data_IF_721330202164
#
_entry.id   IF_721330202164
#
_cell.length_a   1.000
_cell.length_b   1.000
_cell.length_c   1.000
_cell.angle_alpha   90.00
_cell.angle_beta   90.00
_cell.angle_gamma   90.00
#
_symmetry.space_group_name_H-M   'P 1'
#
loop_
_entity.id
_entity.type
_entity.pdbx_description
1 polymer ?
#
# COMPACT_ATOMS: atom_id res chain seq x y z
N UNK A 1 -27.84 -15.31 59.29
CA UNK A 1 -27.00 -16.23 59.68
C UNK A 1 -27.94 -17.50 60.04
N UNK A 2 -27.73 -18.89 59.34
CA UNK A 2 -28.54 -20.07 59.91
C UNK A 2 -27.77 -20.68 61.06
N UNK A 3 -28.06 -21.60 61.74
CA UNK A 3 -28.08 -22.13 63.07
C UNK A 3 -26.87 -22.92 63.26
N UNK A 4 -25.65 -22.71 62.56
CA UNK A 4 -24.33 -23.06 62.55
C UNK A 4 -23.04 -21.96 62.81
N UNK A 5 -23.70 -20.81 62.62
CA UNK A 5 -22.96 -19.59 63.01
C UNK A 5 -21.47 -19.66 61.64
N UNK A 6 -21.63 -20.01 60.49
CA UNK A 6 -20.92 -19.85 59.56
C UNK A 6 -21.26 -18.66 58.23
N UNK A 7 -20.64 -17.42 58.44
CA UNK A 7 -20.95 -16.53 57.22
C UNK A 7 -21.43 -16.95 56.21
N UNK A 8 -22.66 -16.86 55.57
CA UNK A 8 -23.75 -17.19 54.62
C UNK A 8 -22.97 -16.05 53.86
N UNK A 9 -21.81 -16.12 52.30
CA UNK A 9 -22.03 -15.57 51.55
C UNK A 9 -23.05 -15.09 50.73
N UNK A 10 -22.99 -13.57 51.06
CA UNK A 10 -24.56 -13.12 50.21
C UNK A 10 -24.00 -13.28 48.64
N UNK A 11 -24.83 -13.61 47.49
CA UNK A 11 -24.60 -13.86 46.13
C UNK A 11 -24.25 -12.33 45.46
N UNK A 12 -23.10 -12.46 45.18
CA UNK A 12 -22.93 -10.81 44.50
C UNK A 12 -24.01 -11.07 43.05
N UNK A 13 -24.97 -9.88 42.97
CA UNK A 13 -25.61 -9.97 41.79
C UNK A 13 -25.01 -9.72 40.31
N UNK A 14 -24.92 -10.67 39.69
CA UNK A 14 -24.12 -10.07 38.08
C UNK A 14 -24.45 -9.22 38.06
N UNK A 15 -23.25 -8.47 37.58
CA UNK A 15 -22.94 -7.30 36.98
C UNK A 15 -24.27 -6.82 35.96
N UNK A 16 -24.60 -6.06 36.27
CA UNK A 16 -25.69 -5.15 35.74
C UNK A 16 -25.36 -4.76 34.09
N UNK A 17 -26.11 -5.77 32.71
CA UNK A 17 -25.50 -5.87 31.83
C UNK A 17 -25.54 -3.80 31.03
N UNK A 18 -24.88 -2.91 31.21
CA UNK A 18 -25.03 -2.25 30.67
C UNK A 18 -25.21 -2.31 29.66
N UNK A 19 -25.86 -1.32 29.01
CA UNK A 19 -26.74 -1.53 27.15
C UNK A 19 -25.41 -0.85 26.77
N UNK A 20 -24.78 -1.58 25.87
CA UNK A 20 -23.69 -1.32 25.11
C UNK A 20 -24.16 -0.23 24.47
N UNK A 21 -24.10 0.90 24.55
CA UNK A 21 -24.37 2.32 24.25
C UNK A 21 -23.34 1.84 22.70
N UNK A 22 -24.14 1.83 21.31
CA UNK A 22 -23.25 1.82 20.17
C UNK A 22 -23.14 3.42 20.67
N UNK A 23 -21.10 2.96 20.40
CA UNK A 23 -20.65 4.25 20.02
C UNK A 23 -20.85 4.71 18.92
N UNK A 24 -21.85 6.13 18.60
CA UNK A 24 -22.03 6.94 17.23
C UNK A 24 -20.67 7.62 17.52
N UNK A 25 -19.69 7.08 16.72
CA UNK A 25 -18.77 7.89 16.67
C UNK A 25 -18.75 8.76 15.12
N UNK A 26 -19.47 10.25 15.60
CA UNK A 26 -19.46 10.81 14.47
C UNK A 26 -18.74 11.25 13.62
N UNK A 27 -18.27 10.36 12.26
CA UNK A 27 -17.60 10.50 11.70
C UNK A 27 -17.51 11.83 10.56
N UNK A 28 -16.26 12.50 10.88
CA UNK A 28 -16.43 13.72 9.37
C UNK A 28 -16.08 13.39 7.95
N UNK A 29 -17.69 13.75 7.40
CA UNK A 29 -17.47 14.00 6.06
C UNK A 29 -16.17 13.90 5.30
N UNK A 30 -16.02 13.50 4.59
CA UNK A 30 -14.90 13.49 3.60
C UNK A 30 -14.56 14.86 2.96
N UNK A 31 -13.49 15.51 4.09
CA UNK A 31 -13.05 17.27 4.23
C UNK A 31 -12.09 17.11 2.78
N UNK A 32 -12.30 18.21 2.30
CA UNK A 32 -11.54 19.26 1.21
C UNK A 32 -10.27 19.09 1.78
N UNK A 33 -9.60 18.11 0.67
CA UNK A 33 -7.86 18.41 0.67
C UNK A 33 -7.92 19.66 -0.49
N UNK A 34 -7.87 20.94 0.08
CA UNK A 34 -7.20 21.25 -1.36
C UNK A 34 -6.11 21.35 -2.14
N UNK A 35 -6.12 21.48 -3.96
CA UNK A 35 -5.34 20.89 -4.62
C UNK A 35 -3.38 21.46 -3.80
N UNK A 36 -3.46 20.68 -3.81
CA UNK A 36 -1.54 20.67 -2.64
C UNK A 36 -0.52 20.53 -3.85
N UNK A 37 -0.54 21.55 -4.54
CA UNK A 37 1.15 21.31 -5.04
C UNK A 37 1.83 21.16 -3.65
N UNK A 38 3.29 20.07 -4.04
CA UNK A 38 4.09 19.80 -3.06
C UNK A 38 4.92 20.83 -2.63
N UNK A 39 5.54 21.44 -2.22
CA UNK A 39 6.76 22.54 -1.70
C UNK A 39 7.57 22.11 -2.33
N UNK A 40 8.42 22.93 -2.18
CA UNK A 40 10.24 22.60 -3.16
C UNK A 40 10.79 21.51 -1.66
N UNK A 41 10.37 22.39 -0.10
CA UNK A 41 10.36 21.32 1.07
C UNK A 41 10.40 19.54 1.17
N UNK A 42 9.05 19.67 0.12
CA UNK A 42 8.46 17.67 0.62
C UNK A 42 9.01 17.48 -0.55
N UNK A 43 9.09 18.40 -1.95
CA UNK A 43 10.06 17.38 -3.19
C UNK A 43 11.05 17.29 -2.79
N UNK A 44 11.74 18.05 -1.94
CA UNK A 44 13.62 17.58 -2.06
C UNK A 44 13.67 16.38 -0.68
N UNK A 45 12.03 16.36 0.33
CA UNK A 45 12.52 15.09 0.96
C UNK A 45 12.01 13.86 -0.08
N UNK A 46 11.18 14.04 -0.79
CA UNK A 46 11.01 12.78 -1.37
C UNK A 46 12.05 12.10 -2.31
N UNK A 47 12.85 13.35 -2.71
CA UNK A 47 14.28 13.13 -3.68
C UNK A 47 15.33 12.34 -2.84
N UNK A 48 15.24 12.55 -1.68
CA UNK A 48 16.51 12.40 -0.62
C UNK A 48 15.96 10.87 -0.37
N UNK A 49 14.56 10.55 -0.75
CA UNK A 49 13.98 9.19 -0.43
C UNK A 49 14.22 7.87 -1.96
N UNK A 50 14.80 8.98 -2.73
CA UNK A 50 15.00 8.05 -3.82
C UNK A 50 14.00 8.52 -4.88
N UNK A 51 12.63 8.99 -4.75
CA UNK A 51 11.63 9.51 -5.67
C UNK A 51 12.05 10.14 -6.88
N UNK A 52 12.34 9.48 -7.75
CA UNK A 52 12.40 10.39 -9.08
C UNK A 52 11.61 11.72 -9.36
N UNK A 53 11.86 12.64 -10.11
CA UNK A 53 10.92 13.92 -10.35
C UNK A 53 9.54 13.66 -10.88
N UNK A 54 9.19 12.55 -12.06
CA UNK A 54 8.15 12.03 -12.27
C UNK A 54 7.45 11.25 -11.90
N UNK A 55 8.11 10.29 -10.61
CA UNK A 55 6.95 9.74 -9.79
C UNK A 55 6.67 10.85 -8.11
N UNK A 56 7.10 11.99 -8.08
CA UNK A 56 7.12 12.80 -7.12
C UNK A 56 5.85 13.67 -7.51
N UNK A 57 5.64 13.80 -9.31
CA UNK A 57 4.18 14.07 -10.56
C UNK A 57 3.28 13.56 -10.11
N UNK A 58 3.36 11.88 -9.92
CA UNK A 58 2.64 10.88 -9.62
C UNK A 58 1.68 10.78 -8.63
N UNK A 59 2.77 11.08 -7.47
CA UNK A 59 2.37 11.18 -6.20
C UNK A 59 1.66 12.15 -5.96
N UNK A 60 1.98 13.55 -6.74
CA UNK A 60 1.54 14.47 -6.44
C UNK A 60 -0.21 14.75 -6.92
N UNK A 61 -0.61 13.46 -7.61
CA UNK A 61 -1.54 13.63 -8.88
C UNK A 61 -2.58 12.44 -8.13
N UNK A 62 -1.81 11.58 -7.58
CA UNK A 62 -2.56 10.37 -6.85
C UNK A 62 -3.56 11.17 -5.43
N UNK A 63 -2.75 11.99 -4.55
CA UNK A 63 -3.27 12.38 -3.35
C UNK A 63 -4.23 13.39 -4.03
N UNK A 64 -4.27 14.24 -5.23
CA UNK A 64 -5.56 14.65 -5.73
C UNK A 64 -6.75 13.80 -6.12
N UNK A 65 -6.55 12.72 -6.73
CA UNK A 65 -7.11 11.29 -7.45
C UNK A 65 -7.72 10.59 -6.49
N UNK A 66 -6.54 10.27 -5.44
CA UNK A 66 -7.76 9.51 -3.87
C UNK A 66 -7.38 10.46 -2.84
N UNK A 67 -8.74 11.77 -2.48
CA UNK A 67 -8.43 12.43 -1.65
C UNK A 67 -8.65 11.49 -0.17
N UNK A 68 -8.85 9.95 0.05
CA UNK A 68 -8.79 9.59 0.94
C UNK A 68 -8.23 7.94 0.59
N UNK A 69 -7.24 7.67 1.65
CA UNK A 69 -6.85 6.30 1.75
C UNK A 69 -6.98 5.24 3.20
N UNK A 70 -7.56 3.94 2.15
CA UNK A 70 -8.02 3.17 3.93
C UNK A 70 -7.20 1.93 4.21
N UNK A 71 -6.03 1.79 4.76
CA UNK A 71 -5.35 0.66 5.23
C UNK A 71 -6.17 -0.08 5.74
N UNK A 72 -6.87 -1.18 5.86
CA UNK A 72 -6.84 -2.63 6.73
C UNK A 72 -5.77 -3.65 6.78
N UNK A 73 -5.43 -3.16 8.33
CA UNK A 73 -3.87 -3.87 8.43
C UNK A 73 -4.00 -4.96 9.13
N UNK A 74 -3.52 -6.16 8.77
CA UNK A 74 -3.71 -7.54 9.85
C UNK A 74 -2.72 -7.34 10.55
N UNK A 75 -3.26 -7.56 11.69
CA UNK A 75 -2.49 -8.06 13.01
C UNK A 75 -3.06 -8.96 13.78
N UNK A 76 -3.93 -9.84 12.49
CA UNK A 76 -4.06 -11.38 13.37
C UNK A 76 -2.79 -12.30 13.61
N UNK A 77 -3.20 -13.42 14.41
CA UNK A 77 -2.19 -14.16 15.14
C UNK A 77 -1.06 -15.11 13.94
N UNK A 78 -1.58 -14.99 12.68
CA UNK A 78 -0.62 -15.72 11.59
C UNK A 78 0.26 -14.12 11.24
N UNK A 79 0.26 -13.08 11.43
CA UNK A 79 1.32 -12.38 10.98
C UNK A 79 3.11 -12.38 12.18
N UNK A 80 2.64 -13.58 13.08
CA UNK A 80 3.74 -13.62 14.05
C UNK A 80 4.78 -14.72 12.91
N UNK A 81 4.36 -15.55 12.01
CA UNK A 81 5.51 -16.17 11.14
C UNK A 81 6.40 -15.28 10.90
N UNK A 82 7.81 -16.00 11.06
CA UNK A 82 9.06 -15.37 10.77
C UNK A 82 9.48 -15.50 9.60
N UNK A 83 8.66 -15.06 8.43
CA UNK A 83 9.31 -15.10 6.99
C UNK A 83 9.17 -13.69 6.09
N UNK A 84 8.75 -13.00 7.02
CA UNK A 84 9.13 -11.18 6.63
C UNK A 84 10.16 -10.84 6.18
N UNK A 85 10.86 -9.75 5.17
CA UNK A 85 11.85 -9.37 4.89
C UNK A 85 11.83 -7.91 5.42
N UNK A 86 13.22 -7.22 5.94
CA UNK A 86 12.90 -5.67 5.68
C UNK A 86 14.47 -5.49 5.51
N UNK A 87 14.65 -3.98 5.08
CA UNK A 87 15.76 -3.57 4.22
C UNK A 87 16.27 -2.93 5.45
N UNK A 88 17.45 -2.97 6.50
CA UNK A 88 18.62 -2.92 7.17
C UNK A 88 19.46 -2.01 7.00
N UNK A 89 19.61 -0.45 6.89
CA UNK A 89 21.23 0.50 6.43
C UNK A 89 22.34 0.02 7.08
N UNK A 90 23.00 -0.49 6.86
CA UNK A 90 24.16 -1.35 7.96
C UNK A 90 25.64 0.36 7.68
N UNK A 91 26.69 -0.05 8.44
CA UNK A 91 27.63 1.22 8.76
C UNK A 91 28.51 1.31 7.24
N UNK A 92 28.26 2.36 6.51
CA UNK A 92 28.91 2.74 5.72
C UNK A 92 27.98 2.52 4.35
N UNK A 93 27.21 2.95 4.10
CA UNK A 93 25.96 3.27 2.96
C UNK A 93 25.47 1.91 2.66
N UNK A 94 25.82 0.53 3.12
CA UNK A 94 25.43 -0.42 2.60
C UNK A 94 24.35 -1.00 2.88
N UNK A 95 23.44 -1.48 2.14
CA UNK A 95 21.77 -2.34 2.90
C UNK A 95 21.95 -3.41 2.90
N UNK A 96 21.39 -4.53 3.32
CA UNK A 96 21.17 -5.38 3.58
C UNK A 96 19.77 -5.65 3.91
N UNK A 97 19.11 -6.88 3.44
CA UNK A 97 17.82 -7.47 3.77
C UNK A 97 17.80 -8.70 4.94
N UNK A 98 17.14 -8.57 5.68
CA UNK A 98 16.74 -9.21 7.17
C UNK A 98 15.61 -9.92 7.19
N UNK A 99 15.76 -10.76 7.43
CA UNK A 99 14.53 -12.00 7.87
C UNK A 99 14.04 -11.41 8.89
N UNK A 100 12.60 -11.05 9.33
CA UNK A 100 11.79 -10.66 10.63
C UNK A 100 10.31 -11.30 10.29
N UNK A 101 9.17 -11.03 11.30
CA UNK A 101 8.26 -11.64 11.27
C UNK A 101 7.63 -10.83 10.61
N UNK A 102 6.16 -11.46 10.02
CA UNK A 102 5.30 -10.54 8.71
C UNK A 102 4.94 -9.09 9.20
N UNK A 103 4.67 -9.17 10.98
CA UNK A 103 4.13 -8.18 11.53
C UNK A 103 5.07 -7.26 11.51
N UNK A 104 6.66 -7.49 11.69
CA UNK A 104 7.45 -6.65 11.73
C UNK A 104 7.65 -5.56 10.17
N UNK A 105 7.44 -6.25 9.43
CA UNK A 105 7.49 -5.40 8.45
C UNK A 105 6.26 -5.04 7.85
N UNK A 106 5.20 -5.47 8.18
CA UNK A 106 4.34 -4.60 8.07
C UNK A 106 3.86 -3.45 9.07
N UNK A 107 4.92 -3.49 9.91
CA UNK A 107 4.88 -2.52 11.29
C UNK A 107 5.78 -0.87 10.45
N UNK A 108 6.48 -1.83 9.74
CA UNK A 108 7.94 -1.05 8.91
C UNK A 108 6.86 0.25 8.08
N UNK A 109 6.25 -1.01 7.40
CA UNK A 109 5.29 -0.48 6.10
C UNK A 109 4.47 0.57 6.02
N UNK A 110 3.80 0.65 7.62
CA UNK A 110 2.33 1.07 8.41
C UNK A 110 3.76 2.93 8.46
N UNK A 111 4.03 2.43 8.95
CA UNK A 111 5.21 3.57 9.64
C UNK A 111 5.53 4.75 8.29
N UNK A 112 6.00 3.97 7.21
CA UNK A 112 6.59 4.72 6.03
C UNK A 112 5.14 5.60 5.40
N UNK A 113 4.18 4.48 5.41
CA UNK A 113 2.94 5.23 4.92
C UNK A 113 2.23 6.18 5.63
N UNK A 114 2.09 6.49 6.85
CA UNK A 114 1.68 7.51 7.66
C UNK A 114 2.83 8.48 7.71
N UNK A 115 3.94 8.07 7.64
CA UNK A 115 5.09 9.69 7.03
C UNK A 115 5.00 9.83 5.96
N UNK A 116 4.94 9.06 4.69
CA UNK A 116 4.20 9.35 3.75
C UNK A 116 2.91 10.48 3.71
N UNK A 117 2.20 9.96 4.18
CA UNK A 117 0.70 10.62 4.20
C UNK A 117 0.76 11.81 4.95
N UNK A 118 1.61 12.26 6.21
CA UNK A 118 1.99 13.49 6.68
C UNK A 118 2.50 14.28 6.19
N UNK A 119 3.92 13.66 5.12
CA UNK A 119 4.50 14.45 4.14
C UNK A 119 3.88 14.91 3.00
N UNK A 120 2.96 14.22 2.44
CA UNK A 120 2.54 14.93 1.70
C UNK A 120 0.94 15.67 1.72
N UNK A 121 0.50 15.74 2.91
CA UNK A 121 -1.10 15.94 3.53
C UNK A 121 -2.14 14.92 2.64
N UNK A 122 -1.72 13.79 2.80
CA UNK A 122 -2.59 12.47 1.75
C UNK A 122 -3.54 12.06 3.05
N UNK A 123 -4.86 12.51 3.35
CA UNK A 123 -6.03 11.64 4.28
C UNK A 123 -5.51 10.63 4.20
N UNK A 124 -5.16 9.73 5.61
CA UNK A 124 -4.87 8.33 5.13
C UNK A 124 -5.45 7.66 6.45
N UNK A 125 -6.02 6.37 6.68
CA UNK A 125 -6.69 5.95 7.76
C UNK A 125 -6.23 4.41 7.83
N UNK A 126 -5.46 4.22 9.25
CA UNK A 126 -5.06 2.80 9.31
C UNK A 126 -6.08 1.86 9.99
N UNK A 127 -6.71 0.94 9.98
CA UNK A 127 -7.70 0.11 10.64
C UNK A 127 -7.26 -1.35 10.36
N UNK A 128 -6.38 -1.78 12.54
CA UNK A 128 -6.14 -2.93 12.24
C UNK A 128 -7.54 -3.92 12.45
N UNK A 129 -7.32 -5.26 12.07
CA UNK A 129 -8.32 -5.98 11.72
C UNK A 129 -8.91 -6.46 13.52
N UNK A 130 -7.79 -6.60 14.06
CA UNK A 130 -8.51 -6.57 15.58
C UNK A 130 -8.20 -5.66 16.73
N UNK A 131 -8.77 -4.85 17.49
CA UNK A 131 -8.48 -4.14 18.49
C UNK A 131 -7.15 -4.62 19.00
N UNK A 132 -6.21 -3.21 19.12
CA UNK A 132 -4.97 -4.18 19.31
C UNK A 132 -4.69 -3.74 21.06
N UNK A 133 -5.50 -3.47 21.95
CA UNK A 133 -6.33 -3.53 23.19
C UNK A 133 -6.59 -1.94 23.67
N UNK A 134 -7.55 -1.83 25.24
CA UNK A 134 -7.71 -0.33 25.33
C UNK A 134 -6.63 0.23 25.48
N UNK A 135 -5.50 -0.45 26.47
CA UNK A 135 -4.33 0.46 26.91
C UNK A 135 -3.50 0.57 25.71
N UNK A 136 -3.19 0.18 24.56
CA UNK A 136 -2.38 0.51 23.30
C UNK A 136 -3.40 1.76 22.47
N UNK A 137 -4.18 1.99 22.06
CA UNK A 137 -5.24 2.75 21.38
C UNK A 137 -6.22 2.17 21.04
N UNK A 138 -7.03 3.51 19.84
CA UNK A 138 -7.92 2.94 19.49
C UNK A 138 -7.77 2.13 18.37
N UNK A 139 -9.01 1.54 17.85
CA UNK A 139 -8.51 0.13 16.18
C UNK A 139 -7.97 1.01 15.10
N UNK A 140 -8.72 1.88 14.85
CA UNK A 140 -8.53 3.06 13.79
C UNK A 140 -8.29 4.22 14.08
N UNK A 141 -6.77 4.34 13.44
CA UNK A 141 -6.22 5.99 13.60
C UNK A 141 -6.02 6.40 12.22
N UNK A 142 -5.36 8.18 12.10
CA UNK A 142 -5.41 8.49 10.85
C UNK A 142 -4.59 9.58 10.85
N UNK A 143 -4.27 10.22 9.83
CA UNK A 143 -3.07 11.21 9.67
C UNK A 143 -3.83 11.95 8.64
N UNK A 144 -3.45 13.37 8.78
CA UNK A 144 -4.33 14.03 8.50
C UNK A 144 -5.98 14.51 7.70
N UNK A 145 -6.86 13.44 8.40
CA UNK A 145 -7.78 13.41 8.30
C UNK A 145 -8.93 14.87 9.13
N UNK A 146 -8.02 15.33 10.30
CA UNK A 146 -8.24 16.11 11.25
C UNK A 146 -8.00 17.49 10.87
N UNK A 147 -6.97 17.85 9.58
CA UNK A 147 -6.86 18.72 9.23
C UNK A 147 -5.28 19.49 8.86
N UNK A 148 -4.84 19.81 8.02
CA UNK A 148 -3.30 20.25 7.37
C UNK A 148 -2.35 20.93 8.40
N UNK A 149 -2.89 21.13 9.55
CA UNK A 149 -2.22 21.59 10.97
C UNK A 149 -1.06 21.03 11.14
N UNK A 150 0.08 21.73 11.18
CA UNK A 150 2.12 20.95 11.33
C UNK A 150 1.61 20.44 13.01
N UNK A 151 0.99 20.49 13.99
CA UNK A 151 0.95 20.27 15.15
C UNK A 151 -0.02 19.08 15.08
N UNK A 152 -0.73 19.31 14.33
CA UNK A 152 -2.31 17.96 13.98
C UNK A 152 -1.34 16.56 13.59
N UNK A 153 -0.60 16.97 12.40
CA UNK A 153 -0.17 15.95 11.75
C UNK A 153 1.06 15.57 12.57
N UNK A 154 2.04 16.10 13.35
CA UNK A 154 2.70 15.80 14.40
C UNK A 154 2.09 15.08 15.34
N UNK A 155 0.82 15.24 16.15
CA UNK A 155 0.22 14.23 16.94
C UNK A 155 -0.62 13.16 15.93
N UNK A 156 -0.91 13.24 15.15
CA UNK A 156 -1.15 11.60 14.34
C UNK A 156 -0.24 11.14 13.95
N UNK A 157 0.81 11.13 13.31
CA UNK A 157 1.76 10.40 13.38
C UNK A 157 2.47 9.91 14.94
N UNK A 158 2.29 10.83 15.79
CA UNK A 158 3.22 10.02 17.01
C UNK A 158 1.88 8.91 17.41
N UNK A 159 0.90 9.19 17.51
CA UNK A 159 0.26 7.88 17.81
C UNK A 159 -0.19 7.22 16.80
N UNK A 160 -0.02 7.14 15.96
CA UNK A 160 0.46 6.02 14.16
C UNK A 160 1.48 5.11 14.63
N UNK A 161 2.36 5.72 15.26
CA UNK A 161 3.85 4.99 15.51
C UNK A 161 3.87 4.28 16.86
N UNK A 162 2.71 4.59 18.14
CA UNK A 162 2.50 4.03 19.16
C UNK A 162 2.00 3.02 19.06
N UNK A 163 0.62 3.35 18.70
CA UNK A 163 -0.31 2.34 17.77
C UNK A 163 0.38 1.02 17.18
N UNK A 164 0.68 1.12 16.20
CA UNK A 164 2.20 -0.12 15.56
C UNK A 164 2.95 -0.45 16.43
N UNK A 165 3.70 0.17 17.26
CA UNK A 165 5.15 -0.07 17.72
C UNK A 165 4.75 -1.04 19.03
N UNK A 166 3.49 -0.44 19.95
CA UNK A 166 2.87 -1.17 21.12
C UNK A 166 2.10 -2.36 21.09
N UNK A 167 1.09 -2.53 19.43
CA UNK A 167 0.63 -3.40 19.01
C UNK A 167 1.28 -4.95 19.08
N UNK A 168 0.44 -6.22 19.08
CA UNK A 168 1.09 -7.51 18.69
C UNK A 168 0.15 -8.36 17.82
N UNK A 169 1.11 -9.30 17.04
CA UNK A 169 -0.51 -9.67 16.42
C UNK A 169 -0.87 -10.85 17.08
N UNK A 170 -2.38 -11.20 16.94
CA UNK A 170 -3.28 -11.71 17.65
C UNK A 170 -4.57 -12.09 17.02
N UNK A 171 -5.80 -12.55 17.79
CA UNK A 171 -6.99 -12.65 17.08
C UNK A 171 -6.85 -13.49 15.56
N UNK A 172 -7.97 -12.54 15.00
CA UNK A 172 -8.63 -13.54 13.65
C UNK A 172 -8.34 -12.42 12.15
N UNK A 173 -8.88 -12.91 10.82
CA UNK A 173 -9.44 -12.30 9.97
C UNK A 173 -10.36 -12.03 9.09
N UNK A 174 -11.12 -11.08 10.00
CA UNK A 174 -12.29 -10.79 9.76
C UNK A 174 -12.70 -9.54 8.44
N UNK A 175 -11.93 -10.13 7.51
CA UNK A 175 -11.69 -9.01 6.70
C UNK A 175 -12.83 -8.67 5.75
N UNK A 176 -13.86 -9.18 5.06
CA UNK A 176 -15.30 -9.05 5.90
C UNK A 176 -15.81 -8.13 5.92
N UNK A 177 -15.89 -8.30 7.43
CA UNK A 177 -16.52 -6.89 7.89
C UNK A 177 -15.67 -5.90 7.98
N UNK A 178 -14.65 -5.91 8.07
CA UNK A 178 -13.96 -4.70 7.62
C UNK A 178 -14.16 -4.06 6.33
N UNK A 179 -14.49 -4.56 5.34
CA UNK A 179 -14.84 -4.11 3.89
C UNK A 179 -16.19 -3.82 3.55
N UNK A 180 -16.73 -4.48 4.19
CA UNK A 180 -18.53 -3.98 4.37
C UNK A 180 -18.72 -2.84 5.19
N UNK A 181 -17.68 -2.23 6.17
CA UNK A 181 -17.94 -1.33 6.96
C UNK A 181 -17.11 0.18 6.18
N UNK A 182 -16.53 0.19 5.45
CA UNK A 182 -15.60 0.68 4.61
C UNK A 182 -16.53 0.94 3.65
N UNK A 183 -17.24 -0.32 2.63
CA UNK A 183 -18.04 0.39 1.52
C UNK A 183 -19.45 1.45 2.22
N UNK A 184 -19.70 0.94 3.04
CA UNK A 184 -21.20 1.79 3.72
C UNK A 184 -20.56 3.32 3.44
N UNK A 185 -19.55 3.62 4.14
CA UNK A 185 -18.61 5.05 4.05
C UNK A 185 -18.49 5.60 2.70
N UNK A 186 -17.87 4.82 2.35
CA UNK A 186 -17.87 5.23 0.40
C UNK A 186 -19.15 5.51 -0.13
N UNK A 187 -20.15 4.60 0.15
CA UNK A 187 -21.43 4.53 -0.32
C UNK A 187 -22.37 5.83 -0.11
N UNK A 188 -21.81 6.45 1.32
CA UNK A 188 -22.40 8.59 1.46
C UNK A 188 -21.87 9.06 0.78
N UNK A 189 -20.69 9.32 0.05
CA UNK A 189 -19.96 10.42 -0.51
C UNK A 189 -19.86 9.89 -1.94
N UNK A 190 -20.53 8.62 -2.32
CA UNK A 190 -20.29 8.07 -3.47
C UNK A 190 -20.66 9.22 -4.37
N UNK A 191 -21.63 10.07 -4.67
CA UNK A 191 -22.11 10.78 -5.63
C UNK A 191 -21.35 11.69 -5.98
N UNK A 192 -20.71 12.54 -4.68
CA UNK A 192 -19.87 13.42 -4.52
C UNK A 192 -18.30 13.31 -5.33
N UNK A 193 -17.62 11.66 -4.51
CA UNK A 193 -16.78 11.67 -5.38
C UNK A 193 -16.19 11.47 -7.00
N UNK A 194 -17.70 10.43 -7.07
CA UNK A 194 -17.72 10.68 -8.98
C UNK A 194 -17.82 11.82 -9.82
N UNK A 195 -19.17 12.85 -8.95
CA UNK A 195 -19.16 14.14 -9.79
C UNK A 195 -17.57 15.06 -9.81
N UNK A 196 -16.71 14.54 -9.25
CA UNK A 196 -15.26 15.24 -9.07
C UNK A 196 -14.16 13.99 -10.07
N UNK A 197 -14.70 12.88 -10.49
CA UNK A 197 -13.81 11.82 -10.66
C UNK A 197 -12.87 11.03 -10.03
N UNK A 198 -13.47 11.39 -8.91
CA UNK A 198 -12.23 11.14 -7.19
C UNK A 198 -12.27 9.90 -6.80
N UNK A 199 -11.31 8.68 -6.11
CA UNK A 199 -11.89 7.84 -5.98
C UNK A 199 -11.45 7.31 -3.98
N UNK A 200 -11.91 6.20 -3.77
CA UNK A 200 -11.16 6.17 -2.17
C UNK A 200 -10.47 4.82 -2.67
N UNK A 201 -9.18 4.82 -2.09
CA UNK A 201 -7.89 4.45 -2.01
C UNK A 201 -8.34 3.15 -0.78
N UNK A 202 -8.97 1.55 -1.06
CA UNK A 202 -8.90 0.72 0.02
C UNK A 202 -7.62 -0.43 -0.02
N UNK A 203 -6.40 -0.11 0.45
CA UNK A 203 -5.35 -0.97 1.20
C UNK A 203 -5.56 -2.32 1.86
N UNK A 204 -5.86 -3.20 0.94
CA UNK A 204 -5.50 -4.32 1.96
C UNK A 204 -4.73 -5.27 2.47
N UNK A 205 -3.69 -5.05 3.53
CA UNK A 205 -2.30 -5.91 3.45
C UNK A 205 -2.52 -7.04 4.79
N UNK A 206 -3.03 -7.88 3.92
CA UNK A 206 -2.95 -9.27 4.72
C UNK A 206 -1.90 -10.85 4.47
N UNK A 207 -1.83 -11.69 5.68
CA UNK A 207 -1.19 -12.78 5.30
C UNK A 207 -1.96 -14.07 5.18
N UNK A 208 -3.22 -13.83 5.34
CA UNK A 208 -4.13 -14.61 4.97
C UNK A 208 -5.31 -14.73 4.46
N UNK A 209 -6.15 -15.67 4.44
CA UNK A 209 -7.19 -15.91 3.96
C UNK A 209 -8.24 -15.40 4.90
N UNK A 210 -9.69 -15.10 4.42
CA UNK A 210 -10.76 -14.38 4.86
C UNK A 210 -11.16 -15.54 5.92
N UNK A 211 -11.63 -15.02 7.39
CA UNK A 211 -12.50 -15.76 8.83
C UNK A 211 -13.43 -15.08 9.32
N UNK A 212 -14.44 -16.01 9.54
CA UNK A 212 -15.65 -15.18 10.50
C UNK A 212 -14.44 -14.76 12.21
N UNK A 213 -15.57 -14.25 12.72
CA UNK A 213 -15.01 -13.80 14.16
C UNK A 213 -15.00 -15.02 15.08
N UNK A 214 -15.31 -16.31 14.74
CA UNK A 214 -14.43 -17.63 15.43
C UNK A 214 -12.98 -18.01 15.13
N UNK A 215 -13.04 -17.32 14.29
CA UNK A 215 -11.60 -17.84 13.02
C UNK A 215 -11.80 -18.73 12.40
N UNK A 216 -12.82 -19.55 11.91
CA UNK A 216 -12.71 -20.16 11.11
C UNK A 216 -12.80 -19.73 9.73
N UNK A 217 -11.53 -20.22 8.98
CA UNK A 217 -12.53 -20.05 7.44
C UNK A 217 -12.66 -21.11 6.93
N UNK A 218 -12.69 -21.19 5.38
CA UNK A 218 -13.79 -21.85 4.25
C UNK A 218 -14.34 -21.91 3.50
N UNK A 219 -14.68 -22.36 2.65
CA UNK A 219 -15.38 -21.69 1.09
C UNK A 219 -16.38 -21.18 1.48
N UNK A 220 -17.03 -21.08 3.07
CA UNK A 220 -18.29 -20.08 2.78
C UNK A 220 -17.62 -18.40 3.17
N UNK A 221 -16.89 -18.37 4.07
CA UNK A 221 -16.05 -17.20 4.44
C UNK A 221 -15.71 -16.36 2.69
N UNK A 222 -14.62 -17.40 2.34
CA UNK A 222 -13.84 -16.83 0.68
C UNK A 222 -14.92 -16.07 0.26
N UNK A 223 -16.35 -17.00 0.09
CA UNK A 223 -17.18 -17.08 -0.62
C UNK A 223 -18.10 -15.16 -0.31
N UNK A 224 -18.09 -15.16 0.97
CA UNK A 224 -18.76 -13.93 1.20
C UNK A 224 -17.87 -12.88 1.32
N UNK A 225 -16.81 -12.92 1.24
CA UNK A 225 -15.44 -11.75 1.11
C UNK A 225 -15.42 -11.59 -0.47
N UNK A 226 -15.71 -12.57 -1.13
CA UNK A 226 -15.63 -12.44 -2.26
C UNK A 226 -17.01 -11.49 -3.12
N UNK A 227 -18.11 -11.74 -2.44
CA UNK A 227 -19.14 -11.44 -2.62
C UNK A 227 -19.59 -9.75 -1.79
N UNK A 228 -18.46 -9.57 -0.69
CA UNK A 228 -17.91 -8.01 0.06
C UNK A 228 -17.58 -6.92 -1.10
N UNK A 229 -16.15 -7.69 -1.94
CA UNK A 229 -15.65 -7.51 -3.16
C UNK A 229 -16.74 -7.06 -4.42
N UNK A 230 -17.61 -8.02 -4.61
CA UNK A 230 -18.05 -7.64 -5.71
C UNK A 230 -19.40 -6.66 -5.29
N UNK A 231 -19.60 -6.18 -4.11
CA UNK A 231 -20.52 -4.93 -3.75
C UNK A 231 -20.08 -3.88 -3.53
N UNK A 232 -18.66 -3.45 -3.89
CA UNK A 232 -18.22 -2.51 -4.37
C UNK A 232 -18.04 -2.35 -5.40
N UNK A 233 -18.47 -3.52 -6.56
CA UNK A 233 -18.45 -2.40 -7.81
C UNK A 233 -19.20 -1.56 -8.25
N UNK A 234 -19.19 -0.31 -9.05
CA UNK A 234 -19.34 0.90 -9.79
C UNK A 234 -19.09 1.44 -8.48
N UNK A 235 -18.47 0.98 -7.25
CA UNK A 235 -18.42 2.62 -6.85
C UNK A 235 -17.21 3.57 -7.09
N UNK A 236 -16.49 4.54 -6.27
CA UNK A 236 -15.42 5.01 -7.10
C UNK A 236 -14.43 4.78 -5.99
N UNK A 237 -14.23 3.59 -6.13
CA UNK A 237 -12.63 2.27 -5.53
C UNK A 237 -11.71 2.43 -5.58
N UNK A 238 -10.57 2.13 -5.32
CA UNK A 238 -9.21 1.89 -5.97
C UNK A 238 -8.87 0.40 -4.87
N UNK A 239 -9.17 -0.97 -4.89
CA UNK A 239 -8.49 -1.45 -4.45
C UNK A 239 -6.73 -2.21 -4.66
N UNK A 240 -5.45 -2.12 -3.71
CA UNK A 240 -4.57 -2.35 -3.71
C UNK A 240 -4.80 -3.57 -2.56
N UNK A 241 -4.20 -5.00 -3.18
CA UNK A 241 -4.38 -6.04 -2.04
C UNK A 241 -2.98 -6.46 -2.41
N UNK A 242 -2.35 -6.15 -0.73
CA UNK A 242 -0.82 -6.22 -0.15
C UNK A 242 -0.16 -7.33 0.74
N UNK A 243 -0.22 -8.46 -0.17
CA UNK A 243 0.29 -9.51 0.72
C UNK A 243 1.55 -9.77 1.44
N UNK A 244 1.11 -10.57 2.58
CA UNK A 244 2.07 -10.14 3.92
C UNK A 244 2.69 -11.79 4.07
N UNK A 245 2.73 -12.62 2.51
CA UNK A 245 2.90 -13.80 2.64
C UNK A 245 3.00 -14.58 1.27
N UNK A 246 3.79 -15.82 1.30
CA UNK A 246 4.69 -15.76 0.34
C UNK A 246 3.89 -17.43 -0.03
N UNK A 247 2.70 -17.66 0.47
CA UNK A 247 2.17 -18.55 1.15
C UNK A 247 1.38 -19.04 -0.44
N UNK A 248 1.47 -20.14 -1.57
CA UNK A 248 0.89 -20.28 -2.74
C UNK A 248 -0.28 -19.71 -2.66
N UNK A 249 -1.59 -20.55 -1.52
CA UNK A 249 -2.67 -20.83 -1.54
C UNK A 249 -3.54 -19.41 -1.67
N UNK A 250 -2.79 -18.76 -0.91
CA UNK A 250 -2.96 -17.64 -0.84
C UNK A 250 -3.35 -16.69 -1.88
N UNK A 251 -1.54 -16.52 -2.32
CA UNK A 251 -1.37 -15.83 -4.34
C UNK A 251 -2.22 -16.02 -4.37
N UNK A 252 -2.53 -17.41 -5.00
CA UNK A 252 -3.44 -18.26 -6.07
C UNK A 252 -5.12 -17.39 -5.85
N UNK A 253 -5.57 -16.94 -4.36
CA UNK A 253 -6.39 -16.58 -4.13
C UNK A 253 -6.59 -15.64 -4.91
N UNK A 254 -6.09 -14.29 -4.28
CA UNK A 254 -6.14 -13.26 -4.67
C UNK A 254 -6.08 -12.52 -6.22
N UNK A 255 -5.00 -13.49 -6.99
CA UNK A 255 -4.71 -13.51 -8.52
C UNK A 255 -5.62 -13.91 -9.57
N UNK A 256 -6.67 -15.27 -9.06
CA UNK A 256 -7.57 -15.35 -8.99
C UNK A 256 -9.48 -14.32 -9.06
N UNK A 257 -9.11 -13.54 -8.07
CA UNK A 257 -9.91 -12.75 -7.52
C UNK A 257 -10.29 -11.60 -8.77
N UNK A 258 -8.65 -10.84 -9.17
CA UNK A 258 -8.79 -9.92 -10.05
C UNK A 258 -9.17 -10.46 -11.28
N UNK A 259 -9.01 -12.03 -12.17
CA UNK A 259 -9.67 -12.44 -13.28
C UNK A 259 -11.33 -12.47 -13.27
N UNK A 260 -11.58 -12.27 -11.92
CA UNK A 260 -13.18 -12.82 -11.69
C UNK A 260 -13.64 -11.34 -11.90
N UNK A 261 -13.15 -10.02 -11.43
CA UNK A 261 -14.03 -9.00 -10.85
C UNK A 261 -13.51 -8.15 -12.13
N UNK A 262 -14.94 -7.38 -12.17
CA UNK A 262 -14.62 -6.13 -12.99
C UNK A 262 -14.44 -4.74 -12.27
N UNK A 263 -13.17 -4.92 -10.95
CA UNK A 263 -13.40 -4.09 -10.56
C UNK A 263 -11.40 -3.50 -10.38
N UNK A 264 -11.17 -2.60 -10.41
CA UNK A 264 -9.88 -1.90 -10.40
C UNK A 264 -9.15 -2.04 -8.92
N UNK A 265 -8.87 -3.41 -9.09
CA UNK A 265 -7.91 -4.49 -7.95
C UNK A 265 -6.36 -4.17 -8.41
N UNK A 266 -5.55 -3.83 -7.65
CA UNK A 266 -4.18 -4.32 -7.87
C UNK A 266 -3.51 -5.20 -6.68
N UNK A 267 -3.06 -6.73 -6.98
CA UNK A 267 -2.57 -7.34 -5.78
C UNK A 267 -1.33 -7.07 -6.00
N UNK A 268 -0.57 -7.11 -4.70
CA UNK A 268 0.91 -7.22 -4.58
C UNK A 268 1.38 -7.95 -3.33
N UNK A 269 2.65 -8.69 -4.48
CA UNK A 269 3.46 -9.44 -2.98
C UNK A 269 4.59 -8.79 -2.33
N UNK A 270 5.21 -9.09 -1.44
CA UNK A 270 6.48 -8.40 -0.93
C UNK A 270 7.02 -7.84 -1.66
N UNK A 271 8.01 -6.52 -1.35
CA UNK A 271 9.16 -6.21 -2.27
C UNK A 271 10.32 -6.48 -2.90
N UNK A 272 10.16 -7.75 -2.28
CA UNK A 272 11.39 -8.65 -3.26
C UNK A 272 10.84 -9.59 -4.28
N UNK A 273 9.65 -10.28 -3.74
CA UNK A 273 8.96 -10.96 -4.48
C UNK A 273 8.28 -10.39 -6.08
N UNK A 274 7.99 -9.27 -5.97
CA UNK A 274 7.01 -8.34 -6.76
C UNK A 274 8.12 -7.86 -7.99
N UNK A 275 9.60 -7.40 -7.17
CA UNK A 275 10.78 -7.22 -7.81
C UNK A 275 11.34 -8.18 -9.20
N UNK A 276 11.12 -9.63 -8.69
CA UNK A 276 11.43 -10.94 -9.55
C UNK A 276 10.75 -10.89 -10.59
N UNK A 277 8.98 -10.42 -10.22
CA UNK A 277 8.09 -10.72 -11.00
C UNK A 277 8.53 -9.80 -12.53
N UNK A 278 8.55 -8.66 -12.14
CA UNK A 278 9.05 -7.45 -12.81
C UNK A 278 10.55 -7.44 -14.11
N UNK A 279 11.21 -8.57 -13.04
CA UNK A 279 12.76 -8.61 -13.21
C UNK A 279 12.26 -9.36 -14.67
N UNK A 280 11.29 -10.67 -14.32
CA UNK A 280 11.36 -11.16 -15.21
C UNK A 280 10.81 -11.09 -16.54
N UNK A 281 10.10 -10.17 -16.58
CA UNK A 281 9.48 -10.08 -17.91
C UNK A 281 10.16 -8.16 -18.28
N UNK A 282 10.29 -7.36 -17.49
CA UNK A 282 11.50 -6.04 -17.62
C UNK A 282 12.65 -6.02 -16.84
N UNK A 283 13.25 -6.79 -17.05
CA UNK A 283 15.17 -6.46 -16.63
C UNK A 283 15.89 -5.81 -16.54
N UNK A 284 15.20 -4.38 -17.46
CA UNK A 284 15.62 -2.93 -17.40
C UNK A 284 15.27 -2.15 -16.79
N UNK A 285 14.48 -2.15 -16.02
CA UNK A 285 14.11 -1.72 -14.72
C UNK A 285 14.47 -2.55 -13.30
N UNK A 286 14.75 -1.49 -12.92
CA UNK A 286 15.55 -1.60 -10.93
C UNK A 286 14.10 -1.51 -10.45
N UNK A 287 13.06 -2.13 -9.81
CA UNK A 287 11.87 -2.02 -9.74
C UNK A 287 12.74 -1.98 -8.09
N UNK A 288 12.16 -0.18 -7.67
CA UNK A 288 12.79 -0.05 -6.32
C UNK A 288 11.89 0.09 -5.31
N UNK A 289 12.12 0.74 -3.94
CA UNK A 289 11.50 0.59 -3.02
C UNK A 289 10.27 1.97 -3.34
N UNK A 290 10.61 3.17 -3.47
CA UNK A 290 9.79 3.76 -4.41
C UNK A 290 9.01 3.37 -4.73
N UNK A 291 9.43 2.70 -6.24
CA UNK A 291 7.92 2.38 -7.06
C UNK A 291 6.91 0.86 -6.01
N UNK A 292 7.36 0.62 -5.52
CA UNK A 292 6.82 -0.37 -4.65
C UNK A 292 5.79 0.82 -3.80
N UNK A 293 6.12 1.47 -2.82
CA UNK A 293 5.29 1.89 -1.78
C UNK A 293 4.43 3.06 -2.47
N UNK A 294 4.62 3.67 -3.43
CA UNK A 294 3.84 4.67 -4.49
C UNK A 294 2.62 3.24 -4.93
N UNK A 295 2.87 1.80 -5.42
CA UNK A 295 1.65 1.37 -5.90
C UNK A 295 0.99 1.27 -4.38
N UNK A 296 1.59 0.94 -3.30
CA UNK A 296 1.26 0.31 -2.34
C UNK A 296 -0.14 1.06 -1.67
N UNK A 297 -0.02 2.75 -1.88
CA UNK A 297 -0.69 3.91 -2.10
C UNK A 297 -1.72 4.19 -2.94
N UNK A 298 -2.27 3.26 -4.21
CA UNK A 298 -2.88 3.12 -5.17
C UNK A 298 -2.02 4.23 -6.36
N UNK A 299 -1.93 4.03 -7.21
CA UNK A 299 -1.04 4.55 -8.46
C UNK A 299 -2.18 4.49 -9.58
N UNK A 300 -2.95 5.17 -10.36
CA UNK A 300 -3.96 5.51 -11.35
C UNK A 300 -2.83 5.34 -12.57
N UNK A 301 -2.22 4.84 -12.70
CA UNK A 301 -1.81 3.97 -13.76
C UNK A 301 -1.31 2.99 -14.73
N UNK A 302 -1.80 2.56 -15.81
CA UNK A 302 -1.77 0.87 -16.18
C UNK A 302 -0.52 0.45 -16.15
N UNK A 303 0.50 1.33 -16.70
CA UNK A 303 1.71 1.07 -17.41
C UNK A 303 2.24 0.23 -15.93
N UNK A 304 1.99 0.40 -14.61
CA UNK A 304 2.36 0.59 -13.08
C UNK A 304 1.85 -1.40 -13.26
N UNK A 305 0.75 -1.53 -13.55
CA UNK A 305 0.01 -3.12 -13.63
C UNK A 305 0.84 -3.99 -14.47
N UNK A 306 1.20 -3.45 -15.92
CA UNK A 306 1.41 -4.11 -16.35
C UNK A 306 3.30 -4.44 -16.35
N UNK A 307 3.46 -3.72 -15.59
CA UNK A 307 5.20 -4.14 -15.19
C UNK A 307 5.39 -5.62 -14.69
N UNK A 308 4.79 -6.59 -14.18
CA UNK A 308 4.99 -7.55 -13.62
C UNK A 308 4.45 -8.64 -14.68
N UNK A 309 3.35 -8.57 -15.65
CA UNK A 309 3.02 -9.47 -16.20
C UNK A 309 3.10 -9.50 -17.63
N UNK A 310 4.22 -8.24 -17.98
CA UNK A 310 4.83 -8.36 -19.79
C UNK A 310 5.85 -8.11 -19.96
N UNK A 311 6.74 -8.01 -20.65
CA UNK A 311 7.25 -6.71 -21.79
C UNK A 311 6.58 -5.95 -21.97
N UNK A 312 7.06 -4.61 -21.92
CA UNK A 312 6.85 -3.33 -22.12
C UNK A 312 6.95 -3.46 -23.84
N UNK A 313 5.90 -3.18 -24.86
CA UNK A 313 6.21 -2.37 -26.12
C UNK A 313 7.15 -1.19 -25.85
N UNK A 314 7.95 -0.63 -27.07
CA UNK A 314 9.06 0.12 -27.05
C UNK A 314 7.76 2.17 -26.72
N UNK A 315 6.86 1.78 -27.31
CA UNK A 315 6.18 2.43 -26.99
C UNK A 315 5.68 3.29 -25.36
N UNK A 316 5.35 1.58 -24.80
CA UNK A 316 5.17 1.66 -23.41
C UNK A 316 6.43 2.03 -22.68
N UNK A 317 7.90 1.81 -22.98
CA UNK A 317 8.70 1.75 -22.55
C UNK A 317 9.35 3.68 -22.48
N UNK A 318 8.74 3.94 -23.40
CA UNK A 318 8.65 5.56 -23.89
C UNK A 318 7.90 6.12 -23.03
N UNK A 319 6.83 6.05 -22.86
CA UNK A 319 5.81 6.11 -21.73
C UNK A 319 5.85 6.09 -20.55
N UNK A 320 6.52 5.27 -20.12
CA UNK A 320 7.12 4.66 -18.79
C UNK A 320 8.68 6.00 -18.14
N UNK A 321 9.34 5.88 -19.18
CA UNK A 321 10.56 7.30 -18.72
C UNK A 321 9.91 8.24 -18.76
N UNK A 322 8.41 8.86 -19.50
CA UNK A 322 7.87 9.54 -18.91
C UNK A 322 7.35 9.80 -17.53
N UNK A 323 6.96 8.62 -16.79
CA UNK A 323 6.87 8.38 -15.66
C UNK A 323 7.52 8.57 -14.62
N UNK A 324 8.73 8.20 -14.64
CA UNK A 324 9.75 8.12 -14.08
C UNK A 324 10.57 9.99 -14.21
N UNK A 325 10.80 9.69 -15.20
CA UNK A 325 11.67 11.25 -15.19
C UNK A 325 10.79 12.82 -15.38
N UNK A 326 9.52 12.38 -15.78
CA UNK A 326 8.63 13.72 -15.99
C UNK A 326 8.96 14.74 -17.32
N UNK A 327 7.61 14.96 -17.75
CA UNK A 327 7.62 15.52 -18.90
C UNK A 327 8.26 16.30 -19.56
N UNK A 328 8.67 17.48 -18.74
CA UNK A 328 10.08 18.40 -18.72
C UNK A 328 11.05 18.09 -18.79
N UNK A 329 11.32 17.01 -18.52
CA UNK A 329 13.04 16.40 -18.57
C UNK A 329 12.74 15.15 -19.66
N UNK A 330 12.07 14.63 -19.96
CA UNK A 330 11.85 14.05 -21.35
C UNK A 330 11.57 14.76 -22.42
N UNK A 331 11.75 15.89 -22.41
CA UNK A 331 11.77 17.07 -23.78
C UNK A 331 12.73 17.03 -24.53
N UNK A 332 13.08 16.39 -25.79
CA UNK A 332 13.99 16.65 -26.64
C UNK A 332 14.62 15.01 -26.66
N UNK A 333 14.20 14.19 -25.92
CA UNK A 333 14.33 13.10 -25.84
C UNK A 333 14.15 11.87 -26.77
N UNK A 334 14.37 11.54 -27.92
CA UNK A 334 14.45 10.62 -29.46
C UNK A 334 13.06 9.69 -28.70
N UNK A 335 12.35 9.42 -30.02
CA UNK A 335 11.40 8.35 -30.25
C UNK A 335 12.31 7.08 -29.89
N UNK A 336 12.22 6.39 -29.04
CA UNK A 336 12.82 5.11 -29.31
C UNK A 336 12.30 4.03 -30.92
N UNK A 337 11.14 4.52 -31.16
CA UNK A 337 10.94 3.64 -33.01
C UNK A 337 11.25 4.44 -33.97
N UNK A 338 11.87 5.93 -33.23
CA UNK A 338 12.88 6.64 -34.85
C UNK A 338 13.95 6.18 -34.45
N UNK A 339 14.83 6.18 -33.23
CA UNK A 339 16.57 6.13 -32.99
C UNK A 339 16.26 5.78 -31.80
N UNK A 340 16.52 4.44 -31.70
CA UNK A 340 16.49 3.48 -30.39
C UNK A 340 18.03 4.44 -29.49
N UNK A 341 19.33 4.15 -30.46
CA UNK A 341 20.23 4.90 -29.60
C UNK A 341 20.83 5.82 -28.75
N UNK A 342 19.91 6.88 -29.93
CA UNK A 342 19.65 8.56 -29.60
C UNK A 342 18.72 8.55 -28.32
N UNK A 343 17.76 7.85 -28.19
CA UNK A 343 16.94 7.21 -27.30
C UNK A 343 17.78 7.23 -25.99
N UNK A 344 18.32 6.15 -25.96
CA UNK A 344 19.53 5.49 -25.09
C UNK A 344 20.34 6.89 -24.37
N UNK A 345 21.00 7.20 -25.57
CA UNK A 345 21.66 8.33 -24.54
C UNK A 345 20.55 9.33 -24.38
N UNK A 346 19.77 9.69 -24.70
CA UNK A 346 18.94 10.71 -23.86
C UNK A 346 18.16 9.88 -22.38
N UNK A 347 18.06 8.74 -22.15
CA UNK A 347 18.00 8.39 -20.67
C UNK A 347 19.15 8.72 -19.84
N UNK A 348 20.73 7.87 -20.75
CA UNK A 348 22.00 8.03 -20.36
C UNK A 348 22.34 8.96 -18.99
N UNK A 349 21.20 10.68 -20.21
CA UNK A 349 22.00 11.85 -19.32
C UNK A 349 20.96 12.04 -18.47
N UNK A 350 19.86 11.51 -18.47
CA UNK A 350 18.85 11.51 -17.13
C UNK A 350 19.12 10.85 -15.91
N UNK A 351 19.17 9.80 -16.32
CA UNK A 351 19.62 8.49 -14.87
C UNK A 351 21.24 8.90 -14.34
N UNK A 352 21.95 9.90 -14.57
CA UNK A 352 23.18 10.67 -14.22
C UNK A 352 22.46 11.24 -12.92
N UNK A 353 21.39 12.24 -13.18
CA UNK A 353 21.05 13.11 -12.36
C UNK A 353 20.35 12.33 -10.86
N UNK A 354 20.06 11.65 -11.67
CA UNK A 354 19.08 10.66 -10.46
C UNK A 354 19.90 9.97 -9.42
N UNK A 355 19.63 9.88 -8.15
CA UNK A 355 20.25 8.26 -6.97
C UNK A 355 20.05 7.28 -7.66
N UNK A 356 20.96 6.50 -7.11
CA UNK A 356 21.14 5.02 -7.47
C UNK A 356 19.88 4.21 -6.26
N UNK A 357 19.15 3.74 -6.53
CA UNK A 357 18.42 2.62 -6.10
C UNK A 357 19.14 1.13 -5.67
N UNK A 358 18.71 0.38 -4.55
CA UNK A 358 18.50 -0.43 -4.19
C UNK A 358 18.04 -1.61 -5.01
N UNK A 359 18.76 -2.57 -5.95
CA UNK A 359 18.61 -3.57 -6.82
C UNK A 359 18.23 -4.87 -6.10
N UNK A 360 16.96 -5.34 -5.78
CA UNK A 360 16.92 -6.60 -4.91
C UNK A 360 16.95 -7.46 -5.49
N UNK A 361 17.22 -7.82 -7.01
CA UNK A 361 17.92 -8.77 -7.51
C UNK A 361 19.31 -9.02 -7.51
N UNK A 362 19.80 -8.00 -7.61
CA UNK A 362 21.40 -7.60 -7.92
C UNK A 362 22.32 -7.86 -6.21
N UNK A 363 20.90 -7.30 -5.35
CA UNK A 363 21.51 -6.78 -4.00
C UNK A 363 22.84 -5.87 -4.20
N UNK A 364 22.67 -5.19 -4.55
CA UNK A 364 23.65 -3.59 -4.97
C UNK A 364 23.04 -2.73 -5.19
N UNK A 365 23.49 -1.56 -4.71
CA UNK A 365 22.81 -0.22 -5.58
C UNK A 365 23.71 0.32 -7.20
N UNK A 366 22.18 0.47 -8.06
CA UNK A 366 22.14 0.46 -9.06
C UNK A 366 21.78 2.08 -9.67
N UNK A 367 21.91 2.60 -10.58
CA UNK A 367 20.49 2.90 -11.44
C UNK A 367 19.59 2.80 -11.62
N UNK A 368 18.43 3.43 -11.72
CA UNK A 368 16.76 2.91 -11.88
C UNK A 368 16.84 2.29 -13.05
N UNK A 369 17.33 2.77 -13.97
CA UNK A 369 17.46 1.58 -15.49
C UNK A 369 19.03 0.97 -15.83
N UNK A 370 18.42 -0.14 -16.43
CA UNK A 370 19.84 -0.79 -16.85
C UNK A 370 19.99 -0.97 -18.15
N UNK A 371 20.37 0.28 -18.35
CA UNK A 371 20.75 0.63 -20.14
C UNK A 371 20.76 -0.49 -20.94
N UNK A 372 21.88 -1.40 -20.20
CA UNK A 372 22.29 -2.43 -21.19
C UNK A 372 21.55 -3.83 -21.34
N UNK A 373 20.66 -3.75 -20.64
CA UNK A 373 19.54 -4.91 -20.46
C UNK A 373 18.18 -3.81 -21.41
N UNK A 374 18.22 -2.96 -20.98
CA UNK A 374 17.19 -2.06 -22.45
C UNK A 374 17.71 -2.25 -23.72
N UNK A 375 18.88 -2.10 -23.68
CA UNK A 375 19.39 -2.10 -25.17
C UNK A 375 19.65 -4.15 -25.73
N UNK A 376 19.93 -4.62 -24.68
CA UNK A 376 19.64 -5.84 -25.17
C UNK A 376 17.95 -6.58 -25.76
N UNK A 377 16.91 -5.82 -24.78
CA UNK A 377 15.53 -5.91 -24.83
C UNK A 377 14.81 -5.68 -26.16
N UNK A 378 15.28 -4.51 -26.58
CA UNK A 378 14.67 -3.44 -27.45
C UNK A 378 15.46 -2.51 -28.81
N UNK A 379 17.02 -2.96 -28.67
CA UNK A 379 17.92 -2.91 -29.56
C UNK A 379 17.68 -3.37 -30.65
N UNK A 380 18.07 -2.52 -31.88
CA UNK A 380 18.16 -3.59 -33.64
C UNK A 380 18.73 -4.98 -33.75
N UNK A 381 17.80 -6.18 -33.53
CA UNK A 381 18.34 -7.24 -33.05
C UNK A 381 17.89 -8.21 -32.20
N UNK A 382 16.56 -7.73 -31.40
CA UNK A 382 15.99 -9.00 -30.38
C UNK A 382 14.72 -9.50 -31.52
N UNK A 383 15.05 -10.39 -32.02
CA UNK A 383 14.08 -11.21 -32.53
C UNK A 383 13.42 -12.11 -31.67
N UNK A 384 12.28 -11.08 -30.68
CA UNK A 384 11.19 -11.81 -29.31
C UNK A 384 10.38 -12.64 -30.73
N UNK A 385 10.87 -14.14 -30.66
CA UNK A 385 9.16 -14.97 -30.82
C UNK A 385 7.94 -14.53 -29.82
N UNK A 386 6.78 -14.61 -30.55
CA UNK A 386 6.28 -14.14 -30.09
C UNK A 386 5.29 -15.30 -29.18
#
# INVERSE_FOLDING_TARGET
>A
MNANGIPMAVPIPPPATAPMAAATSSFPSYRKTAQVELTQNQRDQLKAQGYTEGLIEIITKSVSYFPHRVWVVDNSGSMNKNDGNRLVSTKGNSVKMVQCTRWLEIVETVNYHAQMAALVSAPTTFRLLNHPGGHIGPQEFSIAERGIDLHVIEEDLGMAKYVMNSSSPSGVTPLTDHLLAIKNRVLMDADELRSKGERVTIVLATDGLPTNEQGIGGIAERNEFINALRSLQGLPVWIVVRLCTDEAAVVSFYNQIDEQLELSIEVLDDFIGEAEEVYEHNPWLIYSLPIHRMREMGTPHRLFDLLDERPFTKAELREFCFLLFGAGNMDGVEDPDVDFNDFLKGIQDLIKREKECWDPIKKKMKPILDLKQMHKVYGSGSCVIM
#
